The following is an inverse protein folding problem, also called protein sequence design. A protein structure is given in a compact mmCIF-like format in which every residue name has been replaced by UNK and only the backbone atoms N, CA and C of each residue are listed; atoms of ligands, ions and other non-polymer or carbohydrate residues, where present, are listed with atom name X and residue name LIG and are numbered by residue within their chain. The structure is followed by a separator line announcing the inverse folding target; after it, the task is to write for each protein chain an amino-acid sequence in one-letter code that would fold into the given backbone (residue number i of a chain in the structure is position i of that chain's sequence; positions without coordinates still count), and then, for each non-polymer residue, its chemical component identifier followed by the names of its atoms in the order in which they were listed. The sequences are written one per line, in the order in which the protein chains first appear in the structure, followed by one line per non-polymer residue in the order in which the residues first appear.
data_IF_495356595724
#
_entry.id   IF_495356595724
#
_cell.length_a   1.000
_cell.length_b   1.000
_cell.length_c   1.000
_cell.angle_alpha   90.00
_cell.angle_beta   90.00
_cell.angle_gamma   90.00
#
_symmetry.space_group_name_H-M   'P 1'
#
loop_
_entity.id
_entity.type
_entity.pdbx_description
1 polymer ?
#
# COMPACT_ATOMS: atom_id res chain seq x y z
N UNK A 1 -5.22 20.12 5.83
CA UNK A 1 -6.51 19.38 5.87
C UNK A 1 -7.42 19.15 6.70
N UNK A 2 -6.98 19.90 7.83
CA UNK A 2 -7.67 20.31 9.27
C UNK A 2 -8.69 21.32 9.23
N UNK A 3 -9.05 22.05 8.19
CA UNK A 3 -10.38 22.97 7.93
C UNK A 3 -11.13 22.72 7.50
N UNK A 4 -11.45 21.04 6.81
CA UNK A 4 -12.13 20.77 5.90
C UNK A 4 -13.35 19.95 6.77
N UNK A 5 -14.38 21.04 6.86
CA UNK A 5 -15.50 20.45 7.48
C UNK A 5 -16.44 19.54 6.37
N UNK A 6 -17.12 19.79 5.00
CA UNK A 6 -17.45 19.82 4.10
C UNK A 6 -17.82 18.29 4.21
N UNK A 7 -18.78 17.48 3.82
CA UNK A 7 -19.31 16.54 3.42
C UNK A 7 -18.23 15.84 2.49
N UNK A 8 -17.74 14.60 2.58
CA UNK A 8 -16.82 14.07 1.82
C UNK A 8 -16.76 13.04 1.49
N UNK A 9 -17.04 12.67 0.14
CA UNK A 9 -16.44 11.21 -0.35
C UNK A 9 -15.44 10.85 -1.20
N UNK A 10 -14.44 10.18 -0.53
CA UNK A 10 -12.94 9.67 -0.82
C UNK A 10 -13.49 8.57 -1.40
N UNK A 11 -12.27 8.54 -2.92
CA UNK A 11 -12.09 7.40 -3.37
C UNK A 11 -10.56 6.73 -3.35
N UNK A 12 -10.51 6.04 -3.16
CA UNK A 12 -8.75 5.28 -3.15
C UNK A 12 -8.67 3.93 -3.90
N UNK A 13 -7.34 4.01 -4.54
CA UNK A 13 -6.97 2.13 -5.12
C UNK A 13 -5.45 1.92 -4.89
N UNK A 14 -5.70 0.78 -5.28
CA UNK A 14 -3.87 0.43 -5.47
C UNK A 14 -3.36 0.50 -6.37
N UNK A 15 -4.09 0.94 -7.55
CA UNK A 15 -3.57 0.87 -8.81
C UNK A 15 -2.09 2.28 -8.87
N UNK A 16 -1.60 2.36 -9.75
CA UNK A 16 -1.23 3.52 -10.47
C UNK A 16 0.01 4.37 -9.60
N UNK A 17 0.20 3.90 -8.34
CA UNK A 17 1.19 4.26 -7.22
C UNK A 17 1.24 5.33 -7.29
N UNK A 18 -0.02 6.05 -7.23
CA UNK A 18 0.21 7.87 -6.76
C UNK A 18 -0.35 8.14 -5.79
N UNK A 19 -1.99 8.04 -5.48
CA UNK A 19 -2.53 8.58 -4.83
C UNK A 19 -3.56 7.97 -3.98
N UNK A 20 -2.58 6.79 -3.58
CA UNK A 20 -3.26 5.78 -2.61
C UNK A 20 -2.47 6.03 -1.22
N UNK A 21 -1.76 6.67 -0.55
CA UNK A 21 -0.89 7.41 0.64
C UNK A 21 -2.41 8.40 0.68
N UNK A 22 -2.08 9.06 0.07
CA UNK A 22 -2.82 10.65 0.04
C UNK A 22 -3.83 10.71 -0.03
N UNK A 23 -5.22 9.44 -0.73
CA UNK A 23 -6.64 9.38 -0.38
C UNK A 23 -6.74 8.87 1.31
N UNK A 24 -5.79 7.67 2.08
CA UNK A 24 -6.00 7.24 3.01
C UNK A 24 -5.86 8.74 4.05
N UNK A 25 -4.84 8.92 3.72
CA UNK A 25 -4.75 10.08 4.88
C UNK A 25 -5.26 11.52 4.74
N UNK A 26 -5.84 11.81 3.41
CA UNK A 26 -7.10 12.44 3.32
C UNK A 26 -8.11 12.08 4.22
N UNK A 27 -8.92 10.72 3.93
CA UNK A 27 -10.03 10.39 4.88
C UNK A 27 -9.56 10.31 6.54
N UNK A 28 -8.25 10.07 7.10
CA UNK A 28 -7.94 10.36 8.19
C UNK A 28 -7.99 11.58 8.96
N UNK A 29 -7.53 12.49 8.41
CA UNK A 29 -6.97 13.82 8.28
C UNK A 29 -7.95 14.92 8.60
N UNK A 30 -9.08 14.59 7.69
CA UNK A 30 -10.15 16.01 7.37
C UNK A 30 -10.97 15.94 8.71
N UNK A 31 -11.24 17.05 8.96
CA UNK A 31 -12.41 16.99 10.10
C UNK A 31 -13.72 16.72 10.15
N UNK A 32 -14.15 16.41 8.81
CA UNK A 32 -15.54 16.30 8.20
C UNK A 32 -15.84 15.06 9.35
N UNK A 33 -17.51 14.94 9.57
CA UNK A 33 -18.06 14.12 10.50
C UNK A 33 -18.65 12.98 9.61
N UNK A 34 -19.08 14.19 8.07
CA UNK A 34 -19.61 13.10 7.04
C UNK A 34 -18.87 13.09 5.90
N UNK A 35 -18.03 11.73 6.21
CA UNK A 35 -17.05 11.10 5.39
C UNK A 35 -17.06 9.77 5.34
N UNK A 36 -17.15 9.55 4.17
CA UNK A 36 -16.84 8.09 3.18
C UNK A 36 -15.89 7.54 2.55
N UNK A 37 -15.18 6.55 2.54
CA UNK A 37 -14.27 5.90 1.51
C UNK A 37 -15.07 4.81 1.36
N UNK A 38 -14.68 5.03 -0.45
CA UNK A 38 -14.63 3.58 -1.85
C UNK A 38 -13.36 3.20 -1.81
N UNK A 39 -12.42 2.14 -1.67
CA UNK A 39 -11.18 1.71 -1.80
C UNK A 39 -11.67 0.32 -3.09
N UNK A 40 -11.38 0.47 -4.21
CA UNK A 40 -11.19 -0.21 -5.54
C UNK A 40 -10.41 -0.84 -6.04
N UNK A 41 -10.47 -2.13 -6.66
CA UNK A 41 -9.38 -2.44 -6.86
C UNK A 41 -9.09 -2.38 -8.38
N UNK A 42 -9.48 -1.75 -8.85
CA UNK A 42 -9.40 -2.00 -10.87
C UNK A 42 -8.63 -0.46 -10.81
N UNK A 43 -7.98 -0.04 -12.20
CA UNK A 43 -7.33 0.83 -12.08
C UNK A 43 -8.33 2.72 -11.96
N UNK A 44 -7.93 3.25 -11.62
CA UNK A 44 -8.38 4.83 -11.13
C UNK A 44 -9.41 5.22 -12.63
N UNK A 45 -9.25 5.69 -13.89
CA UNK A 45 -10.02 5.82 -14.98
C UNK A 45 -11.13 4.59 -14.98
N UNK A 46 -10.46 3.47 -15.33
CA UNK A 46 -11.74 2.63 -15.34
C UNK A 46 -12.88 2.71 -14.40
N UNK A 47 -12.22 2.43 -12.82
CA UNK A 47 -13.30 2.85 -11.63
C UNK A 47 -14.01 4.19 -11.85
N UNK A 48 -13.81 5.20 -12.07
CA UNK A 48 -14.45 6.09 -12.62
C UNK A 48 -15.65 6.71 -13.81
N UNK A 49 -15.23 5.88 -14.54
CA UNK A 49 -16.22 5.74 -15.41
C UNK A 49 -17.26 4.78 -16.14
N UNK A 50 -17.01 3.44 -14.54
CA UNK A 50 -18.01 2.80 -14.26
C UNK A 50 -19.36 3.38 -14.15
N UNK A 51 -20.31 2.57 -14.78
CA UNK A 51 -21.68 2.72 -14.03
C UNK A 51 -21.75 2.42 -12.14
N UNK A 52 -21.75 2.10 -12.06
CA UNK A 52 -21.46 1.40 -10.42
C UNK A 52 -20.82 2.96 -9.78
N UNK A 53 -19.30 3.43 -10.26
CA UNK A 53 -19.19 4.80 -9.39
C UNK A 53 -19.96 5.78 -10.01
N UNK A 54 -20.39 6.33 -10.72
CA UNK A 54 -21.07 7.25 -11.71
C UNK A 54 -22.44 7.73 -10.74
N UNK A 55 -23.23 6.28 -10.39
CA UNK A 55 -24.32 6.55 -9.93
C UNK A 55 -23.98 7.13 -8.14
N UNK A 56 -22.97 5.66 -7.68
CA UNK A 56 -22.61 6.40 -6.52
C UNK A 56 -22.20 8.03 -6.14
N UNK A 57 -21.61 8.47 -7.37
CA UNK A 57 -20.84 9.73 -7.02
C UNK A 57 -22.01 10.19 -7.31
N UNK A 58 -22.96 10.58 -8.32
CA UNK A 58 -24.19 10.99 -8.73
C UNK A 58 -25.41 11.30 -6.78
N UNK A 59 -25.26 9.84 -6.14
CA UNK A 59 -26.37 9.62 -5.28
C UNK A 59 -25.64 10.71 -3.94
N UNK A 60 -24.31 10.37 -4.13
CA UNK A 60 -23.79 11.97 -2.85
C UNK A 60 -24.03 13.04 -3.37
N UNK A 61 -24.07 13.85 -4.55
CA UNK A 61 -24.19 14.64 -5.09
C UNK A 61 -25.49 15.35 -4.71
N UNK A 62 -26.89 14.19 -5.28
CA UNK A 62 -27.73 14.55 -4.87
C UNK A 62 -28.30 15.06 -3.57
N UNK A 63 -27.43 14.15 -2.83
CA UNK A 63 -27.96 14.74 -1.33
C UNK A 63 -27.59 15.90 -0.80
N UNK A 64 -26.21 16.40 -1.03
CA UNK A 64 -25.68 17.51 -0.09
C UNK A 64 -25.62 18.36 -1.40
N UNK A 65 -25.44 18.61 -2.64
CA UNK A 65 -25.69 19.52 -3.34
C UNK A 65 -27.51 19.97 -3.36
N UNK A 66 -28.27 18.78 -3.73
CA UNK A 66 -29.17 19.43 -4.23
C UNK A 66 -30.50 18.92 -3.05
N UNK A 67 -30.04 18.35 -1.64
CA UNK A 67 -30.79 17.97 -0.87
C UNK A 67 -31.82 17.13 -0.67
N UNK A 68 -31.54 15.67 -1.63
CA UNK A 68 -32.47 15.14 -1.59
C UNK A 68 -32.50 14.08 -0.60
N UNK A 69 -33.56 14.14 -0.03
CA UNK A 69 -33.52 12.56 0.76
C UNK A 69 -33.28 10.97 0.04
N UNK A 70 -32.33 11.10 -0.14
CA UNK A 70 -32.21 9.57 -1.15
C UNK A 70 -31.50 8.41 0.00
N UNK A 71 -31.23 8.69 1.27
CA UNK A 71 -30.60 7.95 2.47
C UNK A 71 -29.21 7.70 1.73
N UNK A 72 -28.29 8.51 1.82
CA UNK A 72 -26.90 8.11 1.12
C UNK A 72 -26.35 8.06 2.74
N UNK A 73 -26.93 8.48 4.05
CA UNK A 73 -26.38 8.46 5.42
C UNK A 73 -26.39 6.83 5.59
N UNK A 74 -26.91 5.90 4.88
CA UNK A 74 -27.10 4.83 5.30
C UNK A 74 -25.71 3.97 4.58
N UNK A 75 -25.37 4.42 4.04
CA UNK A 75 -24.10 3.80 3.13
C UNK A 75 -23.28 3.89 4.09
N UNK A 76 -22.17 2.41 3.96
CA UNK A 76 -20.55 1.89 4.85
C UNK A 76 -19.81 3.22 5.11
N UNK A 77 -19.78 3.90 5.69
CA UNK A 77 -18.54 4.58 5.96
C UNK A 77 -17.54 4.35 4.97
N UNK A 78 -16.98 3.01 5.05
CA UNK A 78 -15.63 2.34 4.93
C UNK A 78 -16.42 1.20 3.66
N UNK A 79 -16.20 1.04 2.53
CA UNK A 79 -16.16 0.08 1.42
C UNK A 79 -14.89 0.00 0.89
N UNK A 80 -14.53 -1.22 1.53
CA UNK A 80 -13.01 -1.84 1.39
C UNK A 80 -13.30 -2.84 0.06
N UNK A 81 -12.00 -2.92 -0.69
CA UNK A 81 -11.72 -3.99 -1.94
C UNK A 81 -11.01 -4.92 -1.42
N UNK A 82 -10.74 -6.21 -1.67
CA UNK A 82 -9.50 -6.75 -1.33
C UNK A 82 -8.93 -7.76 -2.52
N UNK A 83 -7.50 -7.60 -2.97
CA UNK A 83 -7.34 -7.75 -4.31
C UNK A 83 -6.66 -9.01 -3.95
N UNK A 84 -7.38 -10.34 -4.52
CA UNK A 84 -6.92 -11.90 -4.34
C UNK A 84 -5.66 -12.29 -5.48
N UNK A 85 -5.13 -11.36 -6.05
CA UNK A 85 -4.39 -11.41 -7.68
C UNK A 85 -4.84 -12.40 -8.22
N UNK A 86 -4.79 -13.55 -8.01
CA UNK A 86 -5.41 -14.95 -8.84
C UNK A 86 -6.75 -15.65 -8.40
N UNK A 87 -7.71 -14.87 -7.94
CA UNK A 87 -8.71 -14.69 -7.86
C UNK A 87 -9.71 -13.66 -7.91
N UNK A 88 -11.26 -13.61 -8.06
CA UNK A 88 -12.03 -12.26 -8.13
C UNK A 88 -11.26 -11.59 -7.10
N UNK A 89 -11.31 -10.16 -7.13
CA UNK A 89 -11.20 -9.48 -5.85
C UNK A 89 -12.74 -9.63 -5.08
N UNK A 90 -12.44 -9.22 -3.43
CA UNK A 90 -13.84 -9.01 -2.52
C UNK A 90 -14.08 -7.79 -3.19
N UNK A 91 -14.92 -6.89 -3.62
CA UNK A 91 -14.96 -5.60 -3.31
C UNK A 91 -16.37 -4.98 -2.75
N UNK A 92 -16.17 -3.80 -2.31
CA UNK A 92 -17.39 -3.16 -1.36
C UNK A 92 -17.63 -3.62 -0.18
N UNK A 93 -16.67 -4.06 0.10
CA UNK A 93 -16.80 -5.05 1.88
C UNK A 93 -16.95 -3.83 2.88
N UNK A 94 -18.02 -3.98 4.01
CA UNK A 94 -18.68 -2.70 4.35
C UNK A 94 -18.01 -2.90 5.75
N UNK A 95 -17.01 -1.55 6.41
CA UNK A 95 -16.54 -1.44 7.26
C UNK A 95 -16.75 -0.35 8.15
N UNK A 96 -17.32 0.05 9.22
CA UNK A 96 -17.86 0.95 10.17
C UNK A 96 -16.41 2.20 10.13
N UNK A 97 -15.00 1.64 10.14
CA UNK A 97 -13.60 2.56 9.76
C UNK A 97 -13.10 1.84 9.49
N UNK A 98 -11.70 2.69 8.69
CA UNK A 98 -10.35 2.14 8.60
C UNK A 98 -10.02 0.67 8.87
N UNK A 99 -10.40 -0.69 8.08
CA UNK A 99 -10.21 -2.36 8.65
C UNK A 99 -9.06 -2.23 10.00
N UNK A 100 -7.96 -1.40 9.24
CA UNK A 100 -6.82 -1.44 10.91
C UNK A 100 -7.03 -0.76 11.88
N UNK A 101 -8.12 0.19 12.11
CA UNK A 101 -8.48 1.29 12.88
C UNK A 101 -9.25 -0.09 14.01
N UNK A 102 -10.25 -0.62 13.78
CA UNK A 102 -10.72 -2.06 13.84
C UNK A 102 -10.49 -3.01 15.04
N UNK A 103 -11.29 -2.66 16.53
CA UNK A 103 -10.18 -3.71 17.56
C UNK A 103 -10.63 -5.08 16.76
N UNK A 104 -10.77 -5.55 15.87
CA UNK A 104 -10.80 -6.67 15.17
C UNK A 104 -9.63 -6.80 14.81
N UNK A 105 -9.00 -5.84 14.02
CA UNK A 105 -7.50 -5.72 13.60
C UNK A 105 -6.37 -6.12 14.35
N UNK A 106 -5.60 -7.15 14.09
CA UNK A 106 -4.40 -7.45 14.45
C UNK A 106 -2.71 -7.43 13.94
N UNK A 107 -2.05 -7.01 14.63
CA UNK A 107 -0.75 -6.41 13.89
C UNK A 107 0.18 -7.53 14.05
N UNK A 108 0.86 -8.00 12.61
CA UNK A 108 1.29 -8.66 12.68
C UNK A 108 3.10 -8.19 12.20
N UNK A 109 3.91 -8.45 13.30
CA UNK A 109 5.16 -8.27 13.23
C UNK A 109 5.95 -9.14 12.74
N UNK A 110 7.03 -9.65 11.55
CA UNK A 110 7.73 -10.53 11.11
C UNK A 110 8.89 -10.08 11.07
N UNK A 111 9.92 -10.46 11.05
CA UNK A 111 11.58 -10.37 11.51
C UNK A 111 11.95 -11.27 10.33
N UNK A 112 13.07 -10.58 9.51
CA UNK A 112 13.88 -10.83 8.34
C UNK A 112 15.42 -11.58 9.25
N UNK A 113 15.35 -12.89 8.65
CA UNK A 113 16.66 -13.53 8.88
C UNK A 113 17.35 -14.10 7.95
N UNK A 114 19.02 -13.90 8.20
CA UNK A 114 19.75 -14.40 7.36
C UNK A 114 20.13 -15.82 5.91
N UNK A 115 18.77 -16.91 6.09
CA UNK A 115 18.30 -17.30 5.36
C UNK A 115 17.48 -17.09 4.77
N UNK A 116 17.19 -16.17 4.29
CA UNK A 116 15.99 -15.27 3.52
C UNK A 116 14.89 -15.20 3.63
N UNK A 117 14.35 -15.43 4.90
CA UNK A 117 12.85 -16.23 5.18
C UNK A 117 12.32 -14.11 6.13
N UNK A 118 10.93 -14.65 7.25
CA UNK A 118 10.58 -14.04 6.99
C UNK A 118 10.35 -14.65 8.96
N UNK A 119 10.36 -14.27 9.82
CA UNK A 119 10.33 -15.05 10.79
C UNK A 119 9.00 -14.27 11.70
N UNK A 120 8.52 -15.36 12.67
CA UNK A 120 7.38 -14.51 13.56
C UNK A 120 7.46 -14.71 14.90
N UNK A 121 9.10 -15.16 15.38
CA UNK A 121 9.92 -14.82 16.24
C UNK A 121 11.43 -14.34 16.11
N UNK A 122 11.84 -13.31 17.30
CA UNK A 122 13.38 -12.43 16.84
C UNK A 122 14.12 -13.56 16.76
N UNK A 123 15.27 -13.82 15.49
CA UNK A 123 16.66 -14.33 15.64
C UNK A 123 17.35 -14.39 17.06
N UNK A 124 17.94 -15.45 17.53
CA UNK A 124 18.92 -15.08 18.30
C UNK A 124 19.95 -14.59 18.03
N UNK A 125 20.95 -15.38 16.94
CA UNK A 125 22.22 -14.10 16.48
C UNK A 125 21.80 -13.59 15.67
N UNK A 126 22.12 -12.44 15.31
CA UNK A 126 22.90 -11.60 14.30
C UNK A 126 23.31 -12.40 12.90
N UNK A 127 22.70 -11.64 12.07
CA UNK A 127 23.10 -12.17 10.76
C UNK A 127 22.67 -10.77 9.54
N UNK A 128 23.33 -10.81 8.48
CA UNK A 128 23.42 -10.27 7.12
C UNK A 128 23.35 -11.19 6.43
N UNK A 129 22.46 -9.92 4.87
CA UNK A 129 22.44 -10.52 3.17
C UNK A 129 23.30 -9.04 2.66
N UNK A 130 23.51 -9.53 1.29
CA UNK A 130 24.04 -8.20 0.62
C UNK A 130 23.60 -8.81 -0.56
N UNK A 131 23.82 -7.84 -1.48
CA UNK A 131 22.91 -7.86 -2.90
C UNK A 131 24.10 -6.27 -3.92
N UNK A 132 24.05 -6.53 -4.91
CA UNK A 132 24.65 -5.69 -5.71
C UNK A 132 23.46 -4.01 -6.76
N UNK A 133 23.87 -3.32 -5.62
CA UNK A 133 23.22 -2.21 -5.38
C UNK A 133 22.89 -1.87 -6.74
N UNK A 134 23.51 -1.41 -7.63
CA UNK A 134 24.04 -0.75 -8.81
C UNK A 134 23.72 -1.99 -10.44
N UNK A 135 23.13 -3.32 -9.79
CA UNK A 135 23.22 -4.07 -10.48
C UNK A 135 21.66 -4.03 -11.15
N UNK A 136 21.70 -3.92 -12.83
CA UNK A 136 20.02 -3.60 -13.25
C UNK A 136 18.87 -4.65 -12.37
N UNK A 137 17.81 -4.04 -12.49
CA UNK A 137 16.53 -4.84 -11.70
C UNK A 137 15.36 -4.91 -12.87
N UNK A 138 14.88 -5.89 -13.41
CA UNK A 138 13.34 -6.34 -14.11
C UNK A 138 12.35 -5.56 -13.46
N UNK A 139 12.51 -5.27 -12.10
CA UNK A 139 10.95 -4.77 -11.16
C UNK A 139 9.91 -5.49 -11.29
N UNK A 140 9.65 -6.23 -11.94
CA UNK A 140 8.51 -6.93 -12.61
C UNK A 140 8.18 -8.08 -11.42
N UNK A 141 9.06 -8.82 -11.54
CA UNK A 141 9.56 -10.65 -10.96
C UNK A 141 10.45 -10.74 -10.05
N UNK A 142 10.99 -11.80 -9.61
CA UNK A 142 12.22 -12.19 -8.50
C UNK A 142 13.44 -12.15 -9.91
N UNK A 143 14.23 -11.16 -9.17
CA UNK A 143 16.04 -11.00 -10.09
C UNK A 143 16.60 -11.47 -8.94
N UNK A 144 17.88 -12.17 -9.60
CA UNK A 144 18.82 -12.51 -8.97
C UNK A 144 19.71 -11.39 -8.17
N UNK A 145 19.31 -10.10 -8.71
CA UNK A 145 20.04 -9.08 -7.85
C UNK A 145 19.41 -8.36 -6.96
N UNK A 146 18.13 -8.97 -6.46
CA UNK A 146 17.35 -8.02 -5.38
C UNK A 146 16.93 -9.57 -4.35
N UNK A 147 17.21 -9.07 -2.87
CA UNK A 147 16.82 -9.63 -2.06
C UNK A 147 15.25 -10.21 -1.70
N UNK A 148 14.81 -11.64 -1.36
CA UNK A 148 13.49 -12.00 -1.34
C UNK A 148 13.23 -12.52 0.56
N UNK A 149 12.43 -12.25 0.56
CA UNK A 149 11.93 -12.46 2.19
C UNK A 149 10.79 -13.43 2.10
N UNK A 150 10.56 -14.67 2.24
CA UNK A 150 9.45 -15.15 2.57
C UNK A 150 8.91 -15.72 3.67
N UNK A 151 7.34 -15.43 3.87
CA UNK A 151 6.45 -16.14 5.08
C UNK A 151 5.87 -16.38 4.18
N UNK A 152 4.77 -17.99 4.48
CA UNK A 152 4.12 -18.95 4.19
C UNK A 152 3.31 -18.50 5.15
N UNK A 153 1.64 -17.90 5.19
CA UNK A 153 0.35 -17.97 5.89
C UNK A 153 0.14 -19.61 5.81
N UNK A 154 -0.26 -19.95 7.16
CA UNK A 154 -1.02 -21.99 7.41
C UNK A 154 -2.58 -21.64 7.41
N UNK A 155 -2.93 -20.01 6.91
CA UNK A 155 -4.45 -19.87 7.17
C UNK A 155 -4.57 -18.91 6.11
N UNK A 156 -6.11 -19.36 6.11
CA UNK A 156 -6.39 -17.77 5.05
C UNK A 156 -6.48 -16.33 5.86
N UNK A 157 -5.72 -15.73 5.37
CA UNK A 157 -5.51 -14.20 6.62
C UNK A 157 -5.60 -13.10 4.93
N UNK A 158 -6.25 -12.34 5.60
CA UNK A 158 -6.47 -11.01 4.62
C UNK A 158 -5.37 -9.85 5.78
N UNK A 159 -4.59 -8.67 4.01
CA UNK A 159 -3.99 -7.89 4.73
C UNK A 159 -4.67 -6.46 4.58
N UNK A 160 -4.88 -6.07 5.40
CA UNK A 160 -5.24 -4.31 5.05
C UNK A 160 -4.49 -3.70 6.09
N UNK A 161 -4.25 -2.42 5.20
CA UNK A 161 -3.33 -1.44 6.22
C UNK A 161 -2.30 -1.34 5.90
N UNK A 162 -1.60 -0.57 6.28
CA UNK A 162 -0.02 0.39 6.20
C UNK A 162 0.80 -1.02 6.64
N UNK A 163 1.60 -0.91 6.14
CA UNK A 163 2.88 -1.56 6.50
C UNK A 163 4.22 -1.09 6.66
N UNK A 164 4.99 -1.24 7.16
CA UNK A 164 6.57 -0.67 7.16
C UNK A 164 7.64 -2.15 7.43
N UNK A 165 8.19 -1.70 6.89
CA UNK A 165 9.99 -2.23 6.59
C UNK A 165 10.42 -1.47 7.60
N UNK A 166 10.84 -2.49 8.52
CA UNK A 166 12.22 -1.69 9.68
C UNK A 166 13.91 -2.79 8.96
N UNK A 167 14.50 -1.66 8.60
CA UNK A 167 15.84 -2.36 8.11
C UNK A 167 17.24 -1.59 8.45
N UNK A 168 18.09 -2.14 8.46
CA UNK A 168 19.33 -2.08 8.70
C UNK A 168 20.19 -2.22 7.65
N UNK A 169 20.98 -0.58 7.22
CA UNK A 169 21.06 -0.94 6.02
C UNK A 169 23.05 -0.13 5.79
N UNK A 170 24.07 -1.09 5.64
CA UNK A 170 25.20 -0.45 5.62
C UNK A 170 25.27 -0.67 3.81
N UNK A 171 26.48 -0.15 3.71
CA UNK A 171 27.29 0.31 2.20
C UNK A 171 29.24 0.38 2.55
N UNK A 172 29.82 -0.34 2.30
CA UNK A 172 31.16 0.10 1.82
C UNK A 172 31.98 0.61 1.54
N UNK A 173 31.04 1.72 0.31
CA UNK A 173 31.26 2.93 -0.23
C UNK A 173 30.70 3.96 -0.58
N UNK A 174 29.92 3.83 -0.37
CA UNK A 174 28.65 4.84 -0.19
C UNK A 174 28.07 5.56 0.91
N UNK A 175 27.59 6.74 1.20
CA UNK A 175 27.98 7.53 1.95
C UNK A 175 25.95 7.93 1.96
N UNK A 176 25.90 7.48 1.10
CA UNK A 176 24.18 7.57 0.62
C UNK A 176 23.68 6.39 -0.32
N UNK A 177 22.12 5.77 0.50
CA UNK A 177 21.09 4.83 -0.40
C UNK A 177 20.01 4.88 -0.70
N UNK A 178 19.62 4.46 -1.55
CA UNK A 178 17.94 4.76 -2.17
C UNK A 178 17.64 2.77 -1.89
N UNK A 179 16.77 2.65 -0.71
CA UNK A 179 16.22 1.41 -0.91
C UNK A 179 14.53 1.28 -1.59
N UNK A 180 14.83 0.55 -1.95
CA UNK A 180 13.11 0.14 -2.55
C UNK A 180 12.62 -1.22 -1.82
N UNK A 181 11.44 -1.41 -1.49
CA UNK A 181 10.65 -2.54 -0.78
C UNK A 181 9.65 -2.54 -1.63
N UNK A 182 9.24 -3.84 -1.48
CA UNK A 182 7.78 -4.39 -1.91
C UNK A 182 7.76 -5.05 -1.49
N UNK A 183 6.25 -5.74 -1.16
CA UNK A 183 5.11 -6.74 -0.55
C UNK A 183 5.29 -7.37 -1.99
N UNK A 184 5.30 -8.48 -2.05
CA UNK A 184 4.47 -9.35 -3.41
C UNK A 184 3.60 -10.91 -2.54
N UNK A 185 3.39 -11.07 -3.18
CA UNK A 185 2.42 -12.48 -2.82
C UNK A 185 2.49 -13.25 -3.95
N UNK A 186 2.82 -14.54 -3.83
CA UNK A 186 3.13 -16.27 -3.99
C UNK A 186 2.28 -17.08 -4.15
N UNK A 187 2.10 -17.71 -5.12
CA UNK A 187 1.00 -18.66 -4.89
C UNK A 187 1.56 -19.60 -3.79
N UNK A 188 1.30 -21.19 -3.55
CA UNK A 188 1.80 -22.49 -3.40
C UNK A 188 2.60 -22.93 -4.22
N UNK A 189 2.80 -22.46 -4.99
CA UNK A 189 4.13 -23.25 -6.32
C UNK A 189 5.51 -22.03 -5.66
N UNK A 190 4.96 -21.44 -5.25
CA UNK A 190 6.40 -20.12 -5.56
C UNK A 190 5.84 -19.04 -6.52
N UNK A 191 5.25 -19.18 -7.24
CA UNK A 191 5.19 -18.30 -8.43
C UNK A 191 4.69 -16.71 -7.55
N UNK A 192 5.52 -16.17 -8.10
CA UNK A 192 5.20 -14.49 -7.91
C UNK A 192 3.73 -13.82 -8.62
N UNK A 193 2.68 -13.47 -8.36
CA UNK A 193 1.51 -13.37 -8.65
C UNK A 193 1.61 -11.92 -9.04
N UNK A 194 0.99 -11.59 -9.90
CA UNK A 194 0.78 -10.11 -10.44
C UNK A 194 -1.18 -10.12 -10.91
N UNK A 195 -1.12 -8.78 -10.33
CA UNK A 195 -2.65 -8.60 -10.66
C UNK A 195 -3.15 -7.47 -11.54
N UNK A 196 -4.29 -7.45 -13.54
CA UNK A 196 -4.78 -6.84 -13.83
C UNK A 196 -5.80 -5.90 -13.16
N UNK A 197 -5.25 -4.24 -13.36
CA UNK A 197 -5.86 -3.40 -12.59
C UNK A 197 -6.98 -3.53 -13.26
N UNK A 198 -7.63 -3.82 -14.53
CA UNK A 198 -8.57 -3.58 -15.30
C UNK A 198 -9.16 -5.13 -15.62
N UNK A 199 -10.15 -5.29 -15.74
CA UNK A 199 -10.89 -6.86 -16.09
C UNK A 199 -10.37 -7.14 -17.60
N UNK A 200 -9.71 -8.31 -17.51
CA UNK A 200 -8.87 -8.95 -18.96
C UNK A 200 -9.98 -8.74 -19.71
N UNK A 201 -10.91 -9.22 -19.44
CA UNK A 201 -12.94 -8.95 -20.58
C UNK A 201 -13.00 -7.78 -21.20
N UNK A 202 -12.41 -6.72 -20.47
CA UNK A 202 -12.32 -5.36 -21.34
C UNK A 202 -11.72 -4.74 -21.65
N UNK A 203 -10.49 -5.66 -21.75
CA UNK A 203 -9.45 -5.58 -22.56
C UNK A 203 -9.13 -6.79 -23.84
N UNK A 204 -9.47 -7.43 -24.01
CA UNK A 204 -9.72 -8.36 -24.79
C UNK A 204 -8.38 -9.32 -24.54
N UNK A 205 -8.08 -10.15 -23.21
CA UNK A 205 -7.07 -10.83 -23.14
C UNK A 205 -7.83 -11.92 -22.29
N UNK A 206 -6.95 -13.02 -22.22
CA UNK A 206 -7.54 -14.29 -21.47
C UNK A 206 -6.49 -14.30 -20.52
N UNK A 207 -5.16 -13.89 -20.13
CA UNK A 207 -4.15 -13.93 -19.12
C UNK A 207 -3.85 -12.89 -18.82
N UNK A 208 -3.30 -12.54 -17.43
CA UNK A 208 -2.83 -11.53 -16.87
C UNK A 208 -1.38 -10.99 -17.44
N UNK A 209 -0.59 -12.36 -17.64
CA UNK A 209 0.44 -12.30 -18.86
C UNK A 209 0.75 -11.79 -19.85
N UNK A 210 -0.47 -11.57 -20.74
CA UNK A 210 -0.83 -10.87 -22.04
C UNK A 210 -0.79 -9.23 -21.57
N UNK A 211 -1.28 -9.14 -20.63
CA UNK A 211 -1.88 -7.07 -20.25
C UNK A 211 0.26 -6.88 -20.13
N UNK A 212 0.27 -5.50 -20.18
CA UNK A 212 1.69 -4.92 -20.80
C UNK A 212 2.01 -4.72 -19.11
N UNK A 213 3.42 -4.75 -19.00
CA UNK A 213 3.93 -4.36 -17.83
C UNK A 213 4.15 -2.93 -17.84
N UNK A 214 2.59 -2.54 -17.03
CA UNK A 214 2.74 -0.91 -16.56
C UNK A 214 1.80 -0.79 -15.32
N UNK A 215 2.73 0.34 -14.59
CA UNK A 215 1.87 0.58 -13.49
C UNK A 215 0.38 0.80 -13.53
N UNK A 216 0.06 1.49 -14.48
CA UNK A 216 -1.57 1.36 -15.15
C UNK A 216 -2.18 0.07 -15.25
N UNK A 217 -1.64 -0.68 -15.92
CA UNK A 217 -2.93 -2.12 -16.32
C UNK A 217 -2.41 -3.45 -15.15
N UNK A 218 -0.92 -2.74 -14.77
CA UNK A 218 -0.81 -4.28 -13.59
C UNK A 218 -0.68 -3.51 -11.98
N UNK A 219 -0.63 -4.27 -10.88
CA UNK A 219 -0.33 -4.12 -9.78
C UNK A 219 0.11 -5.60 -9.40
N UNK A 220 1.53 -5.00 -8.51
CA UNK A 220 2.32 -6.14 -8.39
C UNK A 220 2.12 -6.15 -6.31
N UNK A 221 1.76 -5.12 -5.84
CA UNK A 221 1.88 -5.13 -4.37
C UNK A 221 2.23 -3.73 -3.76
N UNK A 222 1.95 -3.84 -2.63
CA UNK A 222 2.47 -2.10 -1.90
C UNK A 222 4.16 -2.02 -1.96
N UNK A 223 4.43 -0.49 -2.55
CA UNK A 223 6.20 -0.33 -2.33
C UNK A 223 6.24 0.98 -1.22
N UNK A 224 7.29 0.67 -1.13
CA UNK A 224 8.12 1.73 -0.34
C UNK A 224 9.14 2.34 -1.16
N UNK A 225 9.46 3.49 -1.05
CA UNK A 225 11.36 4.03 -1.41
C UNK A 225 11.56 4.87 0.13
N UNK A 226 12.65 4.96 0.23
CA UNK A 226 13.47 5.88 1.53
C UNK A 226 14.87 6.44 0.70
N UNK A 227 15.10 7.52 0.69
CA UNK A 227 16.59 7.49 0.57
C UNK A 227 17.14 7.91 1.79
N UNK A 228 18.14 6.46 1.90
CA UNK A 228 18.72 6.60 4.07
C UNK A 228 19.22 8.34 4.56
N UNK A 229 19.47 9.02 3.68
CA UNK A 229 20.10 10.44 4.08
C UNK A 229 18.84 11.08 4.52
N UNK A 230 17.47 11.13 4.25
CA UNK A 230 16.81 11.61 4.10
C UNK A 230 15.43 10.76 5.22
N UNK A 231 15.77 9.77 6.24
CA UNK A 231 15.33 8.98 7.06
C UNK A 231 14.53 9.44 8.02
N UNK A 232 14.24 10.97 8.64
CA UNK A 232 14.25 11.40 9.55
C UNK A 232 12.71 11.81 9.13
N UNK A 233 11.67 11.57 10.82
CA UNK A 233 10.37 11.44 10.39
C UNK A 233 10.15 12.76 11.48
N UNK A 234 8.80 13.62 10.63
CA UNK A 234 8.57 14.55 11.38
C UNK A 234 7.06 14.13 12.46
N UNK A 235 7.37 14.76 13.81
CA UNK A 235 6.58 14.28 14.64
C UNK A 235 5.50 14.85 14.72
N UNK A 236 5.45 16.23 14.87
CA UNK A 236 4.69 17.12 14.30
C UNK A 236 3.35 16.58 12.83
N UNK A 237 3.91 16.65 12.07
CA UNK A 237 3.37 16.19 10.75
C UNK A 237 2.91 14.37 10.95
N UNK A 238 3.35 13.76 12.03
CA UNK A 238 2.82 12.48 12.46
C UNK A 238 1.57 12.51 12.94
N UNK A 239 1.64 13.18 13.98
CA UNK A 239 0.47 12.91 15.36
C UNK A 239 -0.48 13.06 14.37
N UNK A 240 -0.93 14.14 13.13
CA UNK A 240 -2.06 14.23 12.55
C UNK A 240 -2.91 12.93 12.03
N UNK A 241 -2.00 12.03 11.69
CA UNK A 241 -2.44 10.69 11.09
C UNK A 241 -2.34 9.14 12.10
N UNK A 242 -3.40 8.43 12.29
CA UNK A 242 -3.12 7.42 13.22
C UNK A 242 -2.07 5.79 12.64
N UNK A 243 -2.17 6.64 11.64
CA UNK A 243 -1.23 4.97 10.46
C UNK A 243 0.09 5.48 9.88
N UNK A 244 0.21 6.68 9.48
CA UNK A 244 1.07 6.82 8.55
C UNK A 244 2.19 8.10 9.10
N UNK A 245 3.69 8.08 9.75
CA UNK A 245 4.73 8.64 9.78
C UNK A 245 5.33 9.61 8.48
N UNK A 246 4.95 11.24 8.72
CA UNK A 246 5.48 11.63 7.50
C UNK A 246 7.17 12.26 7.78
N UNK A 247 8.27 11.46 6.81
CA UNK A 247 9.37 12.18 6.92
C UNK A 247 9.28 13.57 6.71
N UNK A 248 10.44 14.53 7.14
CA UNK A 248 10.63 15.14 7.54
C UNK A 248 10.71 16.56 5.98
N UNK A 249 12.06 15.66 5.84
CA UNK A 249 12.67 16.14 4.61
C UNK A 249 13.24 17.29 5.12
N UNK A 250 14.07 18.05 6.34
CA UNK A 250 14.16 18.98 6.49
C UNK A 250 15.54 19.22 7.06
N UNK A 251 16.20 17.96 6.90
CA UNK A 251 18.05 17.65 7.10
C UNK A 251 18.05 16.26 6.03
N UNK A 252 19.53 16.40 5.65
CA UNK A 252 20.28 15.91 5.22
C UNK A 252 21.62 14.96 6.11
N UNK A 253 21.25 13.58 6.53
CA UNK A 253 22.28 13.25 7.48
C UNK A 253 23.04 11.68 6.76
N UNK A 254 23.65 11.81 5.91
CA UNK A 254 24.29 10.91 5.56
C UNK A 254 24.58 9.44 6.15
N UNK A 255 24.49 8.16 5.86
CA UNK A 255 25.22 7.12 6.28
C UNK A 255 25.96 6.40 5.98
N UNK A 256 27.29 7.05 6.70
CA UNK A 256 28.94 6.42 6.46
C UNK A 256 29.47 5.73 5.79
N UNK A 257 30.39 5.24 4.77
CA UNK A 257 30.33 3.83 4.61
C UNK A 257 31.51 3.11 5.52
N UNK A 258 30.39 1.93 5.68
CA UNK A 258 30.89 1.03 7.00
C UNK A 258 29.60 1.38 7.84
N UNK A 259 28.94 2.09 7.97
CA UNK A 259 28.25 2.38 9.04
C UNK A 259 26.87 1.93 8.63
N UNK A 260 26.01 1.21 9.73
CA UNK A 260 24.72 0.95 9.46
C UNK A 260 23.59 1.81 9.69
N UNK A 261 22.55 2.49 9.12
CA UNK A 261 21.84 3.38 9.30
C UNK A 261 20.54 2.28 9.82
N UNK A 262 19.52 2.70 10.27
CA UNK A 262 17.86 2.24 10.43
C UNK A 262 17.17 3.28 9.58
N UNK A 263 16.40 2.27 8.90
CA UNK A 263 15.08 2.89 7.81
C UNK A 263 13.97 2.51 8.23
N UNK A 264 13.07 3.38 8.53
CA UNK A 264 11.55 2.60 8.15
C UNK A 264 10.91 2.98 7.13
N UNK A 265 10.96 2.26 6.30
CA UNK A 265 10.05 2.62 5.15
C UNK A 265 8.65 1.64 5.61
N UNK A 266 7.68 2.67 4.84
CA UNK A 266 6.27 2.71 4.67
C UNK A 266 6.05 2.01 3.08
N UNK A 267 4.73 1.30 3.48
CA UNK A 267 4.49 0.80 2.38
C UNK A 267 3.17 0.19 1.97
#
# INVERSE_FOLDING_TARGET
MEDTKVPSYIVASYSTGLHNVGSFRGFEEIESKDKWIAVHATQKWYDLYTKERTDDLQKFMDRYLKGVDNGWENTPRVRYAFIRFNRDSEVNVPFTDLPWNLFSAMGKHLFLSADRKLLSTKPSDPGQVSYQADAPSNLMGPDHNDLFFSYTFLQRTRLAGPATAILYVSSPISNDKDVNVQLRKADKKGEVLTYANIPLMNIGVSTVSEVPNTNVTKYLGPTGMLRASRRQVSEALSSRSKSWRTLSHGQVEPVEPGNIGRLEIQL
#
